data_IF_861189944849
#
_entry.id   IF_861189944849
#
_cell.length_a   1.000
_cell.length_b   1.000
_cell.length_c   1.000
_cell.angle_alpha   90.00
_cell.angle_beta   90.00
_cell.angle_gamma   90.00
#
_symmetry.space_group_name_H-M   'P 1'
#
loop_
_entity.id
_entity.type
_entity.pdbx_description
1 polymer ?
#
# COMPACT_ATOMS: atom_id res chain seq x y z
N UNK A 1 -4.30 5.92 3.55
CA UNK A 1 -5.58 5.69 4.72
C UNK A 1 -4.66 5.29 6.11
N UNK A 2 -5.33 6.03 7.45
CA UNK A 2 -4.78 5.36 8.52
C UNK A 2 -5.82 5.41 9.42
N UNK A 3 -5.74 3.90 9.80
CA UNK A 3 -7.28 3.36 10.23
C UNK A 3 -6.93 3.75 11.70
N UNK A 4 -8.39 4.02 12.23
CA UNK A 4 -9.30 4.25 13.63
C UNK A 4 -9.05 3.02 14.27
N UNK A 5 -7.83 2.33 15.26
CA UNK A 5 -7.97 1.36 15.98
C UNK A 5 -9.11 1.14 17.00
N UNK A 6 -9.83 2.62 17.67
CA UNK A 6 -10.93 2.30 18.49
C UNK A 6 -11.98 2.06 17.92
N UNK A 7 -12.62 2.43 16.69
CA UNK A 7 -13.15 3.05 15.92
C UNK A 7 -13.74 1.49 15.33
N UNK A 8 -12.35 0.66 14.71
CA UNK A 8 -12.54 -0.51 14.49
C UNK A 8 -12.67 -1.80 15.32
N UNK A 9 -12.44 -1.39 16.28
CA UNK A 9 -12.62 -2.28 17.45
C UNK A 9 -14.15 -2.07 18.03
N UNK A 10 -14.91 -0.81 18.11
CA UNK A 10 -16.39 -0.86 18.55
C UNK A 10 -17.16 -2.04 17.40
N UNK A 11 -17.13 -1.67 16.07
CA UNK A 11 -17.48 -2.56 14.89
C UNK A 11 -16.99 -4.03 14.56
N UNK A 12 -15.84 -4.50 15.79
CA UNK A 12 -15.39 -5.77 15.11
C UNK A 12 -14.66 -5.78 14.16
N UNK A 13 -14.16 -4.76 13.72
CA UNK A 13 -13.71 -5.10 12.60
C UNK A 13 -12.18 -4.84 12.86
N UNK A 14 -11.34 -5.54 11.95
CA UNK A 14 -9.66 -5.72 11.86
C UNK A 14 -9.05 -4.69 11.07
N UNK A 15 -8.11 -4.42 11.22
CA UNK A 15 -7.31 -3.16 10.49
C UNK A 15 -7.10 -4.50 8.82
N UNK A 16 -6.68 -5.10 8.99
CA UNK A 16 -7.04 -6.34 7.81
C UNK A 16 -7.92 -6.23 6.94
N UNK A 17 -8.99 -6.17 7.43
CA UNK A 17 -10.59 -5.90 6.59
C UNK A 17 -10.95 -4.78 6.11
N UNK A 18 -10.49 -3.42 6.26
CA UNK A 18 -10.36 -2.60 5.84
C UNK A 18 -9.17 -1.98 4.74
N UNK A 19 -8.13 -2.67 5.38
CA UNK A 19 -6.64 -2.66 4.06
C UNK A 19 -7.25 -3.33 3.31
N UNK A 20 -7.76 -4.71 3.18
CA UNK A 20 -8.69 -5.77 1.94
C UNK A 20 -9.51 -4.81 0.47
N UNK A 21 -10.32 -4.34 2.12
CA UNK A 21 -11.17 -3.29 0.95
C UNK A 21 -10.14 -2.41 0.11
N UNK A 22 -9.58 -1.21 0.48
CA UNK A 22 -9.05 -0.70 0.26
C UNK A 22 -8.41 -0.94 -0.71
N UNK A 23 -7.46 -1.79 -0.65
CA UNK A 23 -6.29 -2.41 -1.72
C UNK A 23 -7.06 -2.81 -2.99
N UNK A 24 -8.17 -3.43 -3.02
CA UNK A 24 -9.08 -4.31 -3.76
C UNK A 24 -9.40 -3.30 -4.76
N UNK A 25 -9.77 -1.75 -3.72
CA UNK A 25 -10.72 -0.57 -4.82
C UNK A 25 -9.44 0.50 -5.38
N UNK A 26 -8.62 -0.10 -5.10
CA UNK A 26 -7.50 1.18 -5.16
C UNK A 26 -6.54 0.25 -6.21
N UNK A 27 -5.88 -0.39 -5.58
CA UNK A 27 -4.89 -1.15 -6.46
C UNK A 27 -5.34 -2.51 -7.86
N UNK A 28 -6.92 -3.24 -7.11
CA UNK A 28 -7.45 -4.01 -7.71
C UNK A 28 -7.02 -5.91 -7.31
N UNK A 29 -8.01 -6.39 -7.14
CA UNK A 29 -7.61 -7.70 -6.81
C UNK A 29 -7.95 -8.71 -7.85
N UNK A 30 -7.50 -9.67 -7.77
CA UNK A 30 -7.85 -11.02 -8.48
C UNK A 30 -8.85 -11.78 -8.54
N UNK A 31 -10.27 -11.66 -9.02
CA UNK A 31 -11.20 -12.51 -8.77
C UNK A 31 -11.49 -13.91 -9.28
N UNK A 32 -10.33 -14.20 -10.46
CA UNK A 32 -10.63 -15.38 -10.99
C UNK A 32 -9.79 -14.86 -12.60
N UNK A 33 -9.62 -16.51 -12.93
CA UNK A 33 -8.84 -17.07 -14.04
C UNK A 33 -9.44 -17.13 -15.40
N UNK A 34 -9.39 -16.76 -16.67
CA UNK A 34 -9.98 -17.11 -17.34
C UNK A 34 -8.88 -17.85 -18.56
N UNK A 35 -9.37 -19.53 -18.90
CA UNK A 35 -8.99 -19.85 -19.45
C UNK A 35 -8.76 -19.78 -21.18
N UNK A 36 -8.23 -19.68 -21.90
CA UNK A 36 -8.29 -19.92 -23.52
C UNK A 36 -7.26 -20.89 -24.22
N UNK A 37 -7.67 -22.13 -24.14
CA UNK A 37 -6.46 -22.64 -24.52
C UNK A 37 -5.10 -22.90 -23.29
N UNK A 38 -4.32 -22.49 -24.04
CA UNK A 38 -2.72 -21.97 -23.13
C UNK A 38 -2.55 -21.57 -22.16
N UNK A 39 -3.49 -20.30 -22.59
CA UNK A 39 -3.23 -18.90 -22.31
C UNK A 39 -3.79 -18.61 -20.57
N UNK A 40 -3.79 -17.91 -19.76
CA UNK A 40 -4.08 -17.66 -18.49
C UNK A 40 -4.15 -15.86 -18.69
N UNK A 41 -5.43 -15.35 -18.26
CA UNK A 41 -6.14 -14.17 -17.96
C UNK A 41 -6.44 -14.01 -16.71
N UNK A 42 -5.95 -12.86 -15.67
CA UNK A 42 -6.33 -12.75 -14.53
C UNK A 42 -7.60 -11.69 -14.70
N UNK A 43 -8.70 -12.09 -14.31
CA UNK A 43 -10.00 -11.20 -13.60
C UNK A 43 -9.57 -10.37 -12.61
N UNK A 44 -9.63 -8.98 -12.92
CA UNK A 44 -9.37 -7.80 -12.06
C UNK A 44 -10.06 -7.05 -11.75
N UNK A 45 -10.41 -7.52 -10.57
CA UNK A 45 -11.82 -6.15 -9.61
C UNK A 45 -11.35 -5.28 -9.20
N UNK A 46 -11.86 -3.40 -9.68
CA UNK A 46 -11.06 -2.52 -9.26
C UNK A 46 -11.95 -1.41 -9.38
N UNK A 47 -11.81 -0.32 -8.43
CA UNK A 47 -12.87 0.92 -8.84
C UNK A 47 -12.28 1.72 -10.06
N UNK A 48 -13.51 2.10 -11.09
CA UNK A 48 -12.97 2.96 -12.31
C UNK A 48 -12.44 3.44 -11.73
N UNK A 49 -11.19 4.86 -12.65
CA UNK A 49 -10.18 5.26 -12.41
C UNK A 49 -10.58 6.55 -11.87
N UNK A 50 -11.79 6.74 -12.19
CA UNK A 50 -12.44 8.19 -11.55
C UNK A 50 -12.66 8.04 -10.28
N UNK A 51 -13.19 7.39 -9.36
CA UNK A 51 -13.25 6.94 -8.64
C UNK A 51 -12.14 6.69 -7.36
N UNK A 52 -10.90 6.41 -7.99
CA UNK A 52 -9.54 6.14 -7.45
C UNK A 52 -8.77 7.35 -6.91
N UNK A 53 -8.98 8.42 -8.08
CA UNK A 53 -8.96 9.89 -7.86
C UNK A 53 -9.01 10.96 -7.48
N UNK A 54 -10.13 10.19 -6.88
CA UNK A 54 -11.70 11.19 -5.99
C UNK A 54 -11.29 10.69 -4.55
N UNK A 55 -10.38 11.65 -3.60
CA UNK A 55 -10.37 11.49 -2.48
C UNK A 55 -12.04 11.51 -1.26
N UNK A 56 -12.85 12.02 -2.13
CA UNK A 56 -14.09 11.95 -1.33
C UNK A 56 -15.08 10.91 -1.84
N UNK A 57 -14.78 9.87 -2.87
CA UNK A 57 -15.55 9.40 -3.46
C UNK A 57 -14.54 8.03 -2.38
N UNK A 58 -13.10 8.01 -1.96
CA UNK A 58 -12.67 7.14 -1.18
C UNK A 58 -12.66 6.87 -0.05
N UNK A 59 -13.17 8.31 0.36
CA UNK A 59 -13.83 8.25 1.68
C UNK A 59 -15.34 7.63 1.99
N UNK A 60 -15.95 7.58 1.02
CA UNK A 60 -17.31 6.72 0.85
C UNK A 60 -17.23 5.67 0.63
N UNK A 61 -15.85 4.81 0.59
CA UNK A 61 -15.62 3.65 0.42
C UNK A 61 -16.83 2.61 1.15
N UNK A 62 -17.82 1.89 1.31
CA UNK A 62 -18.34 1.30 1.80
C UNK A 62 -17.10 -0.29 2.63
N UNK A 63 -17.34 -0.06 3.90
CA UNK A 63 -17.01 -1.56 4.57
C UNK A 63 -17.83 -1.95 5.09
N UNK A 64 -17.92 -3.51 4.72
CA UNK A 64 -18.68 -4.67 5.28
C UNK A 64 -18.61 -5.09 6.49
N UNK A 65 -19.73 -5.30 7.43
CA UNK A 65 -19.76 -5.33 8.87
C UNK A 65 -19.72 -6.63 9.10
N UNK A 66 -19.04 -7.22 9.93
CA UNK A 66 -19.37 -8.90 10.21
C UNK A 66 -20.45 -8.89 10.64
N UNK A 67 -20.72 -9.68 10.37
CA UNK A 67 -22.68 -10.85 10.27
C UNK A 67 -23.33 -10.55 11.68
N UNK A 68 -22.13 -10.65 12.65
CA UNK A 68 -22.61 -10.23 14.29
C UNK A 68 -22.88 -9.31 14.93
N UNK A 69 -22.56 -7.87 13.36
CA UNK A 69 -23.19 -6.83 13.85
C UNK A 69 -23.80 -6.39 12.82
N UNK A 70 -24.73 -7.21 12.26
CA UNK A 70 -25.80 -6.25 10.74
C UNK A 70 -26.67 -6.44 11.29
N UNK A 71 -27.18 -6.92 12.59
CA UNK A 71 -28.39 -7.53 12.95
C UNK A 71 -28.74 -5.81 14.14
N UNK A 72 -28.22 -5.12 14.20
CA UNK A 72 -28.83 -3.78 15.50
C UNK A 72 -29.56 -2.72 14.59
N UNK A 73 -29.15 -2.32 13.62
CA UNK A 73 -29.98 -1.07 12.66
C UNK A 73 -30.52 -1.39 11.46
N UNK A 74 -30.10 -2.91 10.79
CA UNK A 74 -29.81 -3.68 9.28
C UNK A 74 -28.93 -2.62 8.65
N UNK A 75 -28.01 -2.39 9.12
CA UNK A 75 -26.48 -1.32 8.10
C UNK A 75 -25.52 -2.74 8.45
N UNK A 76 -25.59 -2.74 6.97
CA UNK A 76 -24.18 -3.89 6.55
C UNK A 76 -23.16 -3.07 6.37
N UNK A 77 -22.89 -2.01 6.22
CA UNK A 77 -21.67 -1.57 5.54
C UNK A 77 -21.44 -0.16 6.65
N UNK A 78 -20.00 0.51 6.99
CA UNK A 78 -20.06 1.69 6.81
C UNK A 78 -18.99 2.35 5.75
N UNK A 79 -19.07 3.53 5.60
CA UNK A 79 -17.87 4.45 4.77
C UNK A 79 -16.79 4.60 5.66
N UNK A 80 -15.67 4.48 4.52
CA UNK A 80 -14.76 4.29 5.79
C UNK A 80 -13.77 5.30 6.05
N UNK A 81 -14.78 6.72 6.26
CA UNK A 81 -14.59 8.16 7.10
C UNK A 81 -14.64 7.72 8.10
N UNK A 82 -15.67 6.70 9.02
CA UNK A 82 -15.91 6.53 10.10
C UNK A 82 -14.77 5.75 10.79
N UNK A 83 -14.02 4.68 9.97
CA UNK A 83 -13.26 3.93 10.57
C UNK A 83 -11.45 3.92 9.65
N UNK A 84 -10.99 5.18 9.62
CA UNK A 84 -10.24 5.55 8.67
C UNK A 84 -10.23 7.00 8.58
N UNK A 85 -9.21 7.93 8.69
CA UNK A 85 -8.54 9.24 8.26
C UNK A 85 -7.82 8.74 6.48
N UNK A 86 -8.65 9.76 5.90
CA UNK A 86 -7.72 9.75 4.42
C UNK A 86 -7.21 10.93 3.65
N UNK A 87 -5.99 10.44 3.98
CA UNK A 87 -5.25 12.19 3.12
C UNK A 87 -4.52 11.91 2.27
N UNK A 88 -4.01 12.77 1.10
CA UNK A 88 -3.12 12.72 0.26
C UNK A 88 -1.99 13.33 0.67
N UNK A 89 -0.54 12.39 0.99
CA UNK A 89 0.47 13.17 1.51
C UNK A 89 1.64 12.83 0.61
N UNK A 90 2.83 13.31 0.53
CA UNK A 90 3.78 13.51 -0.52
C UNK A 90 4.29 12.22 0.10
N UNK A 91 4.69 11.33 -0.65
CA UNK A 91 5.50 10.12 -0.04
C UNK A 91 6.27 9.09 -1.16
N UNK A 92 7.05 8.65 -0.86
CA UNK A 92 7.87 7.40 -2.08
C UNK A 92 6.61 6.66 -2.70
N UNK A 93 6.34 6.69 -3.30
CA UNK A 93 5.75 5.68 -4.84
C UNK A 93 6.09 3.86 -4.44
N UNK A 94 7.19 3.81 -3.74
CA UNK A 94 7.35 1.84 -3.10
C UNK A 94 8.61 2.27 -1.71
N UNK A 95 7.90 1.22 -1.14
CA UNK A 95 8.85 1.28 0.09
C UNK A 95 9.25 -0.30 0.11
N UNK A 96 10.81 -0.57 -0.93
CA UNK A 96 11.26 -1.67 -0.40
C UNK A 96 11.57 -2.24 0.30
N UNK A 97 11.39 -3.38 1.19
CA UNK A 97 12.16 -4.29 2.33
C UNK A 97 12.82 -5.45 1.68
N UNK A 98 13.97 -5.31 2.91
CA UNK A 98 14.83 -7.02 2.97
C UNK A 98 15.09 -7.03 3.93
N UNK A 99 14.91 -8.48 4.41
CA UNK A 99 15.16 -8.92 5.96
C UNK A 99 13.81 -8.09 7.09
N UNK A 100 13.10 -7.46 6.61
CA UNK A 100 11.92 -6.39 7.17
C UNK A 100 12.30 -4.88 7.34
N UNK A 101 13.79 -4.47 6.68
CA UNK A 101 14.20 -3.27 6.94
C UNK A 101 14.04 -2.96 5.81
N UNK A 102 13.82 -1.38 5.39
CA UNK A 102 13.77 -0.26 4.31
C UNK A 102 14.79 -0.63 3.76
N UNK A 103 14.92 -0.77 2.96
CA UNK A 103 15.89 -0.43 1.65
C UNK A 103 15.89 0.67 0.38
N UNK A 104 16.49 1.42 0.07
CA UNK A 104 16.49 2.23 -1.46
C UNK A 104 18.05 1.49 -2.22
N UNK A 105 17.39 1.42 -3.31
CA UNK A 105 18.06 0.95 -4.14
C UNK A 105 18.87 2.16 -5.21
N UNK A 106 20.17 2.18 -5.51
CA UNK A 106 20.94 3.54 -6.49
C UNK A 106 21.53 2.66 -7.28
N UNK A 107 21.14 2.72 -8.30
CA UNK A 107 21.93 2.41 -9.62
C UNK A 107 22.71 3.32 -10.49
N UNK A 108 23.80 2.89 -10.68
CA UNK A 108 24.61 3.85 -11.43
C UNK A 108 25.37 3.09 -12.43
N UNK A 109 25.87 3.82 -13.53
CA UNK A 109 26.54 2.80 -14.78
C UNK A 109 28.07 3.56 -14.46
N UNK A 110 28.81 2.60 -14.87
CA UNK A 110 30.23 3.55 -14.18
C UNK A 110 30.80 3.38 -16.04
N UNK A 111 31.42 4.39 -16.51
CA UNK A 111 32.11 4.45 -17.75
C UNK A 111 33.65 5.38 -17.96
N UNK A 112 34.62 4.84 -18.43
CA UNK A 112 35.88 5.59 -18.24
C UNK A 112 36.87 5.23 -16.77
N UNK A 113 36.21 4.39 -16.18
CA UNK A 113 37.06 3.91 -15.16
C UNK A 113 36.78 2.92 -14.34
N UNK A 114 37.87 2.36 -13.45
CA UNK A 114 37.91 1.05 -13.18
C UNK A 114 36.40 1.04 -11.79
N UNK A 115 35.66 -0.36 -12.08
CA UNK A 115 34.49 -0.45 -10.99
C UNK A 115 34.81 -0.57 -9.66
N UNK A 116 35.82 -1.01 -9.16
CA UNK A 116 36.91 -1.46 -7.69
C UNK A 116 36.79 0.36 -7.28
N UNK A 117 37.75 1.03 -7.76
CA UNK A 117 38.03 2.24 -7.63
C UNK A 117 36.84 3.11 -7.37
N UNK A 118 35.77 3.35 -8.34
CA UNK A 118 34.36 3.66 -8.02
C UNK A 118 33.72 3.23 -6.59
N UNK A 119 33.24 1.93 -6.46
CA UNK A 119 32.47 1.67 -5.06
C UNK A 119 33.21 2.14 -4.16
N UNK A 120 34.82 2.21 -3.79
CA UNK A 120 35.62 2.32 -2.67
C UNK A 120 35.45 4.31 -2.51
N UNK A 121 35.75 4.90 -3.95
CA UNK A 121 35.15 6.39 -3.56
C UNK A 121 33.40 6.44 -3.12
N UNK A 122 32.85 5.62 -4.08
CA UNK A 122 31.00 6.00 -3.73
C UNK A 122 30.86 5.24 -2.27
N UNK A 123 31.48 4.77 -1.19
CA UNK A 123 31.43 4.30 -0.19
C UNK A 123 32.04 5.39 0.75
N UNK A 124 33.22 6.04 0.46
CA UNK A 124 33.18 6.98 1.32
C UNK A 124 32.85 8.14 1.30
N UNK A 125 31.97 8.68 -0.10
CA UNK A 125 31.19 9.81 0.19
C UNK A 125 30.23 9.57 0.48
N UNK A 126 29.33 8.65 0.77
CA UNK A 126 27.98 8.14 1.47
C UNK A 126 28.29 8.03 2.97
N UNK A 127 29.44 7.71 3.14
CA UNK A 127 29.73 7.51 4.91
C UNK A 127 30.28 8.80 5.36
N UNK A 128 30.61 10.24 4.35
CA UNK A 128 31.13 11.09 4.97
C UNK A 128 29.93 12.47 4.32
N UNK A 129 28.78 11.75 3.59
CA UNK A 129 27.85 13.00 3.15
C UNK A 129 27.16 12.32 3.13
N UNK A 130 26.18 11.45 3.80
CA UNK A 130 25.06 11.17 3.54
C UNK A 130 24.58 11.03 5.52
N UNK A 131 24.30 11.53 6.30
CA UNK A 131 23.72 11.25 7.95
C UNK A 131 22.76 10.04 7.42
N UNK A 132 23.30 9.16 8.34
CA UNK A 132 21.87 7.83 7.88
C UNK A 132 21.56 7.85 9.13
N UNK A 133 19.87 7.82 9.72
CA UNK A 133 19.40 8.08 11.18
C UNK A 133 19.96 6.19 11.55
N UNK A 134 19.40 6.07 12.82
CA UNK A 134 19.53 4.71 13.76
C UNK A 134 18.66 3.86 12.94
N UNK A 135 19.30 2.37 12.74
CA UNK A 135 19.00 1.57 11.78
C UNK A 135 19.12 1.54 10.53
N UNK A 136 19.85 2.29 9.69
CA UNK A 136 20.20 2.26 8.38
C UNK A 136 21.64 2.00 8.25
N UNK A 137 22.38 1.25 7.53
CA UNK A 137 23.31 0.81 7.14
C UNK A 137 23.90 0.43 5.41
#
# INVERSE_FOLDING_TARGET
VIPDRDALARYGLSVEDVQGVVSTALGGSVAGQLFEGDRRFDIVVRFPETLRQDVAAIKRLPIPLPDSRQTIDGVTFLPLSELASVEIIMGPNQISRENAKRRIVVTANVRGRDLGSFVSELQTAVAEGVEMPPGYW
#
